data_IF_514495573940
#
_entry.id   IF_514495573940
#
_cell.length_a   1.000
_cell.length_b   1.000
_cell.length_c   1.000
_cell.angle_alpha   90.00
_cell.angle_beta   90.00
_cell.angle_gamma   90.00
#
_symmetry.space_group_name_H-M   'P 1'
#
loop_
_entity.id
_entity.type
_entity.pdbx_description
1 polymer ?
#
# COMPACT_ATOMS: atom_id res chain seq x y z
N UNK A 1 10.25 -27.88 -9.06
CA UNK A 1 9.02 -26.64 -8.86
C UNK A 1 8.46 -26.72 -6.97
N UNK A 2 9.51 -25.65 -6.65
CA UNK A 2 9.44 -25.53 -5.33
C UNK A 2 7.96 -25.22 -4.65
N UNK A 3 7.03 -25.64 -3.39
CA UNK A 3 5.82 -25.00 -3.20
C UNK A 3 6.10 -24.20 -2.71
N UNK A 4 5.27 -23.41 -2.83
CA UNK A 4 5.09 -21.92 -2.83
C UNK A 4 4.06 -22.23 -1.44
N UNK A 5 5.10 -21.56 -0.19
CA UNK A 5 4.37 -21.62 1.41
C UNK A 5 3.19 -20.74 1.56
N UNK A 6 1.95 -21.18 1.58
CA UNK A 6 0.99 -20.56 1.20
C UNK A 6 1.04 -19.60 2.90
N UNK A 7 1.88 -18.55 2.87
CA UNK A 7 1.80 -17.96 4.47
C UNK A 7 0.26 -17.68 4.29
N UNK A 8 -0.43 -17.32 6.03
CA UNK A 8 -1.52 -16.47 6.33
C UNK A 8 -1.37 -15.38 5.73
N UNK A 9 -0.47 -14.51 6.10
CA UNK A 9 -0.74 -13.30 5.40
C UNK A 9 -0.95 -13.06 3.83
N UNK A 10 -0.26 -14.56 3.20
CA UNK A 10 -0.38 -14.25 1.52
C UNK A 10 -1.89 -14.42 1.30
N UNK A 11 -2.69 -15.29 2.00
CA UNK A 11 -4.00 -15.72 2.10
C UNK A 11 -5.06 -14.12 2.35
N UNK A 12 -4.03 -13.64 3.15
CA UNK A 12 -5.20 -12.52 3.62
C UNK A 12 -5.11 -11.12 2.54
N UNK A 13 -3.79 -11.09 1.62
CA UNK A 13 -3.69 -10.30 0.52
C UNK A 13 -4.43 -10.53 -0.89
N UNK A 14 -4.71 -12.16 -0.78
CA UNK A 14 -5.34 -12.57 -2.28
C UNK A 14 -7.15 -12.44 -1.40
N UNK A 15 -7.57 -12.63 -0.48
CA UNK A 15 -8.78 -11.81 0.21
C UNK A 15 -8.90 -10.50 -0.24
N UNK A 16 -7.92 -9.86 0.03
CA UNK A 16 -8.36 -8.41 0.33
C UNK A 16 -8.99 -7.64 -1.26
N UNK A 17 -7.63 -8.41 -2.10
CA UNK A 17 -7.48 -8.45 -3.78
C UNK A 17 -8.85 -9.16 -3.93
N UNK A 18 -9.30 -9.90 -3.58
CA UNK A 18 -10.85 -9.90 -4.22
C UNK A 18 -12.50 -8.97 -3.98
N UNK A 19 -12.06 -8.41 -2.50
CA UNK A 19 -12.71 -7.36 -2.32
C UNK A 19 -12.39 -6.37 -2.66
N UNK A 20 -11.97 -5.84 -3.81
CA UNK A 20 -11.32 -4.19 -4.36
C UNK A 20 -12.69 -4.21 -4.99
N UNK A 21 -13.27 -5.17 -5.62
CA UNK A 21 -14.00 -4.99 -6.91
C UNK A 21 -15.82 -4.63 -5.85
N UNK A 22 -15.87 -4.62 -4.64
CA UNK A 22 -16.45 -4.08 -4.34
C UNK A 22 -16.58 -2.42 -3.61
N UNK A 23 -15.57 -2.12 -3.96
CA UNK A 23 -14.94 -0.80 -3.85
C UNK A 23 -14.97 -0.19 -5.24
N UNK A 24 -15.79 -0.67 -5.98
CA UNK A 24 -15.54 -0.39 -7.71
C UNK A 24 -14.13 -0.49 -8.45
N UNK A 25 -13.38 -0.22 -7.37
CA UNK A 25 -11.94 -1.01 -8.79
C UNK A 25 -12.77 -1.98 -9.62
N UNK A 26 -11.96 -1.51 -10.51
CA UNK A 26 -12.44 -1.89 -12.14
C UNK A 26 -11.28 -1.54 -13.16
N UNK A 27 -11.52 -1.77 -14.37
CA UNK A 27 -10.78 -2.03 -15.78
C UNK A 27 -10.65 0.22 -15.94
N UNK A 28 -11.26 0.66 -15.58
CA UNK A 28 -11.81 2.11 -16.08
C UNK A 28 -11.51 2.71 -14.62
N UNK A 29 -11.68 2.05 -13.25
CA UNK A 29 -11.58 3.10 -11.78
C UNK A 29 -10.17 1.79 -11.19
N UNK A 30 -9.19 2.17 -11.39
CA UNK A 30 -7.94 1.50 -11.30
C UNK A 30 -6.98 1.69 -10.24
N UNK A 31 -7.19 3.20 -10.13
CA UNK A 31 -6.27 4.15 -9.27
C UNK A 31 -6.68 3.62 -7.30
N UNK A 32 -5.54 3.36 -6.68
CA UNK A 32 -5.90 3.29 -5.28
C UNK A 32 -4.99 3.52 -4.72
N UNK A 33 -5.38 4.31 -3.78
CA UNK A 33 -4.69 5.24 -2.51
C UNK A 33 -4.98 4.41 -1.66
N UNK A 34 -3.57 3.82 -0.93
CA UNK A 34 -3.13 3.36 0.19
C UNK A 34 -2.65 4.47 1.28
N UNK A 35 -3.46 5.25 2.49
CA UNK A 35 -3.19 6.07 3.53
C UNK A 35 -2.85 5.42 4.74
N UNK A 36 -3.26 5.86 5.74
CA UNK A 36 -3.00 5.80 7.47
C UNK A 36 -3.45 7.08 8.30
N UNK A 37 -3.65 7.04 9.57
CA UNK A 37 -4.11 7.80 10.23
C UNK A 37 -2.69 8.83 10.82
N UNK A 38 -1.91 7.53 11.00
CA UNK A 38 -0.53 8.14 11.37
C UNK A 38 0.82 7.41 11.32
N UNK A 39 1.87 7.68 10.64
CA UNK A 39 3.39 7.07 10.21
C UNK A 39 3.41 5.74 11.37
N UNK A 40 3.81 4.77 10.82
CA UNK A 40 4.40 3.53 11.30
C UNK A 40 2.96 2.40 11.47
N UNK A 41 2.00 2.58 10.78
CA UNK A 41 0.81 1.69 10.71
C UNK A 41 0.70 0.45 9.77
N UNK A 42 1.86 0.65 9.24
CA UNK A 42 2.02 -0.51 7.62
C UNK A 42 1.48 -0.17 6.31
N UNK A 43 0.84 1.17 5.93
CA UNK A 43 0.59 1.52 4.68
C UNK A 43 1.48 0.94 4.13
N UNK A 44 2.85 1.05 3.82
CA UNK A 44 3.69 0.77 2.62
C UNK A 44 4.21 -0.93 2.56
N UNK A 45 3.27 -1.73 3.51
CA UNK A 45 3.14 -3.09 3.81
C UNK A 45 2.57 -3.39 2.97
N UNK A 46 1.18 -2.48 3.57
CA UNK A 46 -0.15 -3.26 2.47
C UNK A 46 -0.24 -2.66 1.30
N UNK A 47 0.29 -1.40 0.73
CA UNK A 47 0.34 -0.88 -1.03
C UNK A 47 1.47 -2.21 -1.65
N UNK A 48 2.44 -2.41 -1.07
CA UNK A 48 3.45 -3.35 -1.70
C UNK A 48 2.99 -4.74 -1.61
N UNK A 49 2.36 -5.22 -0.69
CA UNK A 49 1.63 -6.64 -1.06
C UNK A 49 0.61 -6.69 -1.95
N UNK A 50 -0.16 -5.83 -1.46
CA UNK A 50 -1.41 -5.54 -2.53
C UNK A 50 -0.91 -5.49 -3.44
N UNK A 51 0.09 -4.75 -4.73
CA UNK A 51 0.29 -4.38 -5.64
C UNK A 51 1.20 -5.87 -6.36
N UNK A 52 2.09 -6.92 -5.37
CA UNK A 52 2.27 -7.63 -5.89
C UNK A 52 1.10 -8.76 -5.85
N UNK A 53 0.57 -8.85 -5.34
CA UNK A 53 -0.64 -9.70 -5.08
C UNK A 53 -1.37 -9.98 -6.60
N UNK A 54 -1.48 -8.42 -6.96
CA UNK A 54 -2.46 -8.42 -8.11
C UNK A 54 -2.03 -8.69 -9.42
N UNK A 55 -0.23 -8.17 -9.22
CA UNK A 55 0.94 -8.77 -10.47
C UNK A 55 1.02 -10.22 -10.31
N UNK A 56 0.87 -11.39 -9.77
CA UNK A 56 1.01 -12.50 -9.66
C UNK A 56 -0.71 -12.59 -10.27
N UNK A 57 -1.16 -11.96 -10.60
CA UNK A 57 -2.56 -12.64 -11.56
C UNK A 57 -2.18 -12.53 -13.16
N UNK A 58 -1.37 -12.14 -13.39
CA UNK A 58 -0.82 -11.37 -14.63
C UNK A 58 -1.39 -9.64 -15.26
N UNK A 59 -1.74 -9.06 -14.26
CA UNK A 59 -1.93 -8.04 -14.37
C UNK A 59 -0.97 -7.14 -14.23
N UNK A 60 -0.94 -5.77 -14.88
CA UNK A 60 -0.50 -4.68 -15.27
C UNK A 60 -0.67 -3.89 -13.96
N UNK A 61 0.92 -3.65 -12.64
CA UNK A 61 0.65 -3.25 -12.28
C UNK A 61 1.33 -1.99 -11.94
N UNK A 62 1.14 -0.69 -11.99
CA UNK A 62 2.09 -0.05 -11.25
C UNK A 62 1.81 0.52 -9.53
N UNK A 63 3.43 0.27 -9.04
CA UNK A 63 3.24 0.93 -7.59
C UNK A 63 4.20 2.26 -7.34
N UNK A 64 3.22 3.51 -6.46
CA UNK A 64 4.09 4.37 -6.30
C UNK A 64 4.20 4.89 -5.40
N UNK A 65 5.63 5.33 -4.76
CA UNK A 65 5.85 6.02 -3.41
C UNK A 65 5.74 7.44 -3.61
N UNK A 66 4.35 7.76 -3.40
CA UNK A 66 3.94 9.41 -3.08
C UNK A 66 3.99 9.74 -1.86
N UNK A 67 4.95 8.87 -1.10
CA UNK A 67 5.43 9.56 0.49
C UNK A 67 6.63 10.38 0.24
N UNK A 68 6.58 11.61 -0.06
CA UNK A 68 7.53 12.27 -0.62
C UNK A 68 8.37 12.96 0.55
N UNK A 69 7.93 13.06 1.55
CA UNK A 69 8.36 13.34 2.69
C UNK A 69 9.17 12.00 3.69
N UNK A 70 8.49 11.00 3.39
CA UNK A 70 9.10 9.94 4.17
C UNK A 70 9.01 8.11 2.97
N UNK A 71 10.19 8.82 2.51
CA UNK A 71 9.06 7.27 1.27
C UNK A 71 10.11 6.02 2.01
N UNK A 72 9.80 5.13 1.41
CA UNK A 72 9.58 3.63 1.82
C UNK A 72 10.17 2.16 1.04
N UNK A 73 9.52 2.90 0.08
CA UNK A 73 9.17 1.54 -0.96
C UNK A 73 11.26 1.20 -1.55
N UNK A 74 11.89 2.34 -1.48
CA UNK A 74 12.66 1.83 -2.48
C UNK A 74 13.51 0.61 -1.24
N UNK A 75 13.65 1.08 -0.22
CA UNK A 75 14.32 -0.22 0.90
C UNK A 75 13.29 -1.43 1.24
N UNK A 76 12.47 -1.55 0.37
CA UNK A 76 11.25 -2.69 0.16
C UNK A 76 11.36 -3.50 -0.49
N UNK A 77 11.69 -2.83 -1.64
CA UNK A 77 12.52 -3.53 -2.86
C UNK A 77 13.74 -4.06 -3.16
N UNK A 78 14.74 -3.19 -2.20
CA UNK A 78 16.18 -3.29 -2.12
C UNK A 78 16.68 -2.54 -3.60
N UNK A 79 16.06 -1.51 -3.86
CA UNK A 79 16.58 -0.76 -5.37
C UNK A 79 17.33 0.51 -4.66
N UNK A 80 18.66 1.03 -4.89
CA UNK A 80 18.64 1.74 -5.25
C UNK A 80 18.98 2.85 -6.50
N UNK A 81 17.98 3.78 -6.13
CA UNK A 81 17.41 4.76 -7.19
C UNK A 81 17.47 5.93 -7.15
N UNK A 82 18.25 7.39 -7.94
CA UNK A 82 18.41 8.81 -7.64
C UNK A 82 17.21 9.50 -8.24
N UNK A 83 16.11 8.78 -9.07
CA UNK A 83 15.72 10.08 -10.20
C UNK A 83 14.27 8.90 -10.15
N UNK A 84 13.27 9.82 -9.82
CA UNK A 84 11.57 9.00 -9.51
C UNK A 84 10.78 10.49 -9.68
N UNK A 85 9.62 10.40 -8.62
CA UNK A 85 8.46 10.66 -8.95
C UNK A 85 9.03 12.56 -9.09
N UNK A 86 10.19 12.66 -7.88
CA UNK A 86 10.13 14.32 -7.81
C UNK A 86 11.09 14.64 -8.82
N UNK A 87 11.80 14.18 -9.63
CA UNK A 87 12.42 14.15 -10.52
C UNK A 87 11.05 14.74 -12.37
N UNK A 88 10.34 13.62 -11.90
CA UNK A 88 9.02 13.82 -13.28
C UNK A 88 8.39 14.88 -13.04
N UNK A 89 8.28 15.31 -11.70
CA UNK A 89 7.40 16.73 -11.54
C UNK A 89 7.60 17.73 -11.69
N UNK A 90 9.19 17.82 -11.42
CA UNK A 90 10.18 18.75 -11.69
C UNK A 90 10.45 19.14 -12.94
N UNK A 91 10.03 18.08 -13.83
CA UNK A 91 9.89 18.58 -15.17
C UNK A 91 11.07 17.68 -16.06
N UNK A 92 12.58 17.37 -15.19
CA UNK A 92 13.63 17.09 -15.81
C UNK A 92 13.72 15.79 -16.49
N UNK A 93 12.98 14.56 -16.10
CA UNK A 93 12.84 13.57 -16.47
C UNK A 93 11.26 13.16 -17.31
N UNK A 94 11.26 11.99 -18.27
CA UNK A 94 10.12 11.71 -18.50
C UNK A 94 9.43 10.54 -17.90
N UNK A 95 8.05 10.34 -17.86
CA UNK A 95 7.22 9.45 -17.38
C UNK A 95 8.11 7.81 -17.22
N UNK A 96 8.69 7.59 -18.45
CA UNK A 96 9.04 6.62 -18.91
C UNK A 96 10.12 6.44 -18.09
N UNK A 97 11.21 7.44 -18.30
CA UNK A 97 12.30 7.43 -17.53
C UNK A 97 12.15 7.15 -15.71
N UNK A 98 10.87 6.96 -14.73
CA UNK A 98 10.68 7.35 -13.73
C UNK A 98 10.24 5.90 -13.53
N UNK A 99 9.74 4.95 -14.51
CA UNK A 99 9.33 3.74 -14.82
C UNK A 99 10.31 3.23 -14.18
N UNK A 100 10.75 1.86 -12.93
CA UNK A 100 11.32 0.64 -13.00
C UNK A 100 10.58 -0.76 -13.00
N UNK A 101 11.17 -1.63 -13.65
CA UNK A 101 11.24 -3.04 -12.81
C UNK A 101 11.31 -3.44 -11.64
N UNK A 102 10.56 -4.05 -10.65
CA UNK A 102 10.05 -4.58 -9.34
C UNK A 102 11.36 -5.38 -9.26
N UNK A 103 11.54 -6.15 -10.25
CA UNK A 103 12.62 -7.49 -10.30
C UNK A 103 12.36 -8.32 -9.20
N UNK A 104 10.48 -8.41 -8.74
CA UNK A 104 9.56 -9.29 -8.18
C UNK A 104 8.94 -10.21 -8.80
N UNK A 105 8.34 -9.15 -9.90
CA UNK A 105 7.44 -9.64 -10.69
C UNK A 105 7.36 -8.91 -12.26
N UNK A 106 7.71 -9.34 -13.38
CA UNK A 106 7.95 -8.91 -14.58
C UNK A 106 6.34 -7.78 -15.17
N UNK A 107 5.14 -8.36 -13.84
CA UNK A 107 4.12 -7.45 -14.03
C UNK A 107 3.74 -6.23 -13.35
N UNK A 108 4.84 -5.93 -12.31
CA UNK A 108 5.06 -5.05 -11.48
C UNK A 108 6.03 -4.16 -12.00
N UNK A 109 5.51 -2.63 -11.86
CA UNK A 109 6.51 -1.59 -12.07
C UNK A 109 6.59 -0.46 -10.91
N UNK A 110 7.50 -0.14 -10.60
CA UNK A 110 7.86 0.58 -9.36
C UNK A 110 7.87 2.13 -10.28
N UNK A 111 7.50 3.05 -9.51
CA UNK A 111 7.85 4.40 -9.72
C UNK A 111 8.34 5.08 -8.02
N UNK A 112 9.55 4.88 -7.54
CA UNK A 112 9.96 5.81 -6.38
C UNK A 112 10.06 7.23 -6.53
N UNK A 113 10.01 7.75 -5.16
CA UNK A 113 9.93 8.82 -4.58
C UNK A 113 11.45 9.82 -5.74
N UNK A 114 12.70 9.59 -5.58
CA UNK A 114 13.83 9.72 -6.52
C UNK A 114 14.07 10.87 -5.07
N UNK A 115 14.53 11.81 -5.68
CA UNK A 115 15.13 13.13 -4.13
C UNK A 115 14.44 13.65 -3.58
N UNK A 116 14.66 13.97 -2.52
CA UNK A 116 13.40 14.17 -1.31
C UNK A 116 13.79 16.08 -1.70
N UNK A 117 11.75 16.50 -2.63
CA UNK A 117 11.93 17.42 -2.44
C UNK A 117 11.99 18.64 -1.38
N UNK A 118 12.11 19.91 -2.18
CA UNK A 118 12.11 20.96 -1.01
C UNK A 118 10.30 21.12 -0.08
N UNK A 119 9.74 21.60 -1.17
CA UNK A 119 8.10 21.63 -0.74
C UNK A 119 7.43 20.18 -1.51
N UNK A 120 7.17 19.07 -1.67
CA UNK A 120 6.16 17.97 -1.34
C UNK A 120 4.85 18.46 -2.01
N UNK A 121 4.40 19.34 -1.40
CA UNK A 121 2.51 19.63 -1.31
C UNK A 121 2.68 20.29 -2.87
N UNK A 122 3.72 21.15 -3.07
CA UNK A 122 3.47 22.08 -4.30
C UNK A 122 3.91 21.17 -5.25
N UNK A 123 4.66 20.14 -5.49
CA UNK A 123 4.61 19.51 -6.82
C UNK A 123 3.51 18.45 -6.96
N UNK A 124 3.03 17.92 -5.77
CA UNK A 124 1.58 17.27 -5.58
C UNK A 124 0.59 17.94 -6.22
N UNK A 125 0.71 18.95 -6.08
CA UNK A 125 -0.27 19.93 -6.53
C UNK A 125 -0.36 20.47 -7.97
N UNK A 126 0.87 19.99 -8.72
CA UNK A 126 1.06 20.92 -10.46
C UNK A 126 -0.35 19.32 -10.81
N UNK A 127 -0.28 20.22 -12.06
CA UNK A 127 -0.82 19.54 -13.96
C UNK A 127 0.00 18.39 -13.31
N UNK A 128 1.30 18.09 -13.39
CA UNK A 128 1.92 16.67 -13.61
C UNK A 128 1.57 15.36 -13.26
N UNK A 129 1.00 16.21 -11.60
CA UNK A 129 0.68 14.75 -11.67
C UNK A 129 -1.01 13.84 -11.64
N UNK A 130 -1.30 14.76 -12.28
CA UNK A 130 -2.59 14.00 -13.25
C UNK A 130 -2.19 13.80 -14.56
N UNK A 131 -0.87 14.39 -14.94
CA UNK A 131 -0.30 14.00 -16.29
C UNK A 131 0.25 12.72 -16.13
N UNK A 132 0.70 12.40 -14.96
CA UNK A 132 1.66 11.24 -14.89
C UNK A 132 0.49 10.24 -14.60
N UNK A 133 -0.22 10.29 -13.72
CA UNK A 133 -1.81 9.27 -13.27
C UNK A 133 -2.04 8.41 -14.70
N UNK A 134 -2.61 9.81 -15.76
CA UNK A 134 -3.08 9.91 -16.98
C UNK A 134 -2.35 8.81 -17.73
N UNK A 135 -0.80 8.81 -18.23
CA UNK A 135 -0.32 8.21 -18.85
C UNK A 135 -0.09 6.67 -18.02
N UNK A 136 0.02 6.33 -17.08
CA UNK A 136 -0.01 5.55 -16.23
C UNK A 136 -1.84 4.71 -16.82
N UNK A 137 -2.63 5.06 -16.67
CA UNK A 137 -3.88 4.47 -17.17
C UNK A 137 -3.81 4.10 -18.16
N UNK A 138 -3.06 4.35 -19.28
CA UNK A 138 -3.03 3.67 -20.45
C UNK A 138 -2.23 2.71 -20.67
N UNK A 139 -1.15 2.43 -19.38
CA UNK A 139 -0.58 1.43 -19.74
C UNK A 139 -0.47 0.42 -18.26
N UNK A 140 -1.33 0.29 -17.54
CA UNK A 140 -1.85 -0.49 -16.19
C UNK A 140 -2.79 -0.80 -16.57
N UNK A 141 -3.48 -2.01 -15.69
CA UNK A 141 -4.34 -2.48 -15.08
C UNK A 141 -5.13 -2.26 -13.83
N UNK A 142 -3.76 -2.12 -12.61
CA UNK A 142 -4.29 -1.12 -11.50
C UNK A 142 -2.91 -0.10 -10.88
N UNK A 143 -3.54 1.09 -10.62
CA UNK A 143 -2.16 1.49 -9.95
C UNK A 143 -2.77 1.85 -8.78
N UNK A 144 -0.99 1.66 -7.45
CA UNK A 144 -1.48 1.58 -6.25
C UNK A 144 -0.49 2.84 -5.77
N UNK A 145 -1.07 3.45 -5.25
CA UNK A 145 -0.38 4.81 -4.82
C UNK A 145 -0.20 4.47 -3.09
N UNK A 146 1.35 4.36 -2.59
CA UNK A 146 1.49 4.94 -1.30
C UNK A 146 1.94 5.77 -0.73
N UNK A 147 0.63 6.99 -0.11
CA UNK A 147 0.09 8.22 0.22
C UNK A 147 0.63 8.04 1.61
N UNK A 148 1.43 9.76 1.87
CA UNK A 148 1.20 10.28 3.60
C UNK A 148 0.35 9.81 4.60
N UNK A 149 0.17 9.73 5.62
CA UNK A 149 -0.75 9.80 6.42
C UNK A 149 -1.64 10.95 6.30
N UNK A 150 -2.92 10.59 6.33
CA UNK A 150 -3.41 11.84 6.44
C UNK A 150 -3.49 12.95 7.59
N UNK A 151 -2.83 12.40 8.87
CA UNK A 151 -3.20 13.01 9.89
C UNK A 151 -1.84 14.42 9.89
N UNK A 152 -0.51 14.01 9.60
CA UNK A 152 0.26 15.28 9.83
C UNK A 152 -0.08 16.33 8.13
N UNK A 153 -0.18 15.93 7.27
CA UNK A 153 0.04 16.88 6.08
C UNK A 153 -1.27 16.29 5.16
N UNK A 154 -1.72 17.19 4.03
CA UNK A 154 -3.00 17.38 3.07
C UNK A 154 -2.51 16.69 1.84
N UNK A 155 -1.40 16.18 1.82
CA UNK A 155 -0.89 15.55 0.53
C UNK A 155 -1.64 14.57 0.08
N UNK A 156 -2.11 14.23 1.80
CA UNK A 156 -3.07 12.31 1.44
C UNK A 156 -4.63 12.60 0.59
N UNK A 157 -4.90 13.96 1.02
CA UNK A 157 -6.01 14.42 0.48
C UNK A 157 -6.28 15.20 -1.38
N UNK A 158 -4.65 16.17 -0.96
CA UNK A 158 -4.78 16.38 -2.98
C UNK A 158 -5.09 15.08 -3.57
N UNK A 159 -4.09 13.88 -3.04
CA UNK A 159 -3.84 12.65 -4.26
C UNK A 159 -5.16 11.94 -4.35
N UNK A 160 -6.34 12.03 -3.19
CA UNK A 160 -7.17 11.23 -2.99
C UNK A 160 -8.51 12.14 -4.12
N UNK A 161 -8.46 13.05 -4.99
CA UNK A 161 -9.08 13.09 -5.82
C UNK A 161 -8.75 12.34 -7.19
N UNK A 162 -7.61 12.19 -7.40
CA UNK A 162 -7.12 11.44 -8.91
C UNK A 162 -7.43 9.68 -8.38
N UNK A 163 -7.73 9.39 -7.16
CA UNK A 163 -7.93 8.22 -6.85
C UNK A 163 -9.57 7.78 -7.20
N UNK A 164 -9.78 5.97 -7.15
CA UNK A 164 -11.09 5.53 -7.29
C UNK A 164 -11.30 4.99 -5.85
N UNK A 165 -10.42 4.57 -5.37
CA UNK A 165 -10.65 3.82 -4.29
C UNK A 165 -9.48 4.37 -2.96
N UNK A 166 -10.02 4.16 -1.67
CA UNK A 166 -8.98 4.17 -0.54
C UNK A 166 -8.98 3.17 0.48
N UNK A 167 -7.92 2.49 0.67
CA UNK A 167 -7.77 1.56 1.61
C UNK A 167 -6.86 2.37 2.79
N UNK A 168 -7.35 2.24 3.85
CA UNK A 168 -7.31 3.07 5.39
C UNK A 168 -6.66 1.98 6.11
N UNK A 169 -5.51 2.31 6.41
CA UNK A 169 -4.87 1.58 7.30
C UNK A 169 -4.90 1.56 9.15
N UNK A 170 -5.24 1.38 9.57
CA UNK A 170 -5.28 0.72 11.15
C UNK A 170 -4.22 -0.40 11.89
N UNK A 171 -3.96 -0.05 12.62
CA UNK A 171 -2.87 -1.09 13.29
C UNK A 171 -3.42 -1.16 14.52
N UNK A 172 -3.65 -1.93 14.57
CA UNK A 172 -4.22 -2.87 16.09
C UNK A 172 -2.92 -2.50 17.36
N UNK A 173 -3.16 -2.57 18.29
CA UNK A 173 -2.70 -2.03 19.61
C UNK A 173 -1.69 -0.77 19.29
N UNK A 174 -1.46 -0.32 18.23
CA UNK A 174 -0.47 1.12 17.73
C UNK A 174 -1.43 2.21 17.11
N UNK A 175 -2.22 1.90 16.56
CA UNK A 175 -3.28 3.49 16.26
C UNK A 175 -4.60 4.12 17.80
N UNK A 176 -3.78 5.09 18.08
CA UNK A 176 -4.92 5.82 19.37
C UNK A 176 -6.47 5.91 18.71
N UNK A 177 -7.06 5.38 19.67
CA UNK A 177 -8.48 5.36 19.55
C UNK A 177 -9.11 6.62 19.37
N UNK A 178 -8.60 7.85 19.58
CA UNK A 178 -9.00 8.83 19.03
C UNK A 178 -9.18 9.08 17.84
N UNK A 179 -7.72 8.41 17.34
CA UNK A 179 -8.16 8.62 15.88
C UNK A 179 -8.81 7.86 14.83
N UNK A 180 -8.88 6.43 15.46
CA UNK A 180 -10.26 5.33 15.00
C UNK A 180 -11.52 5.98 14.56
N UNK A 181 -11.81 6.96 16.28
CA UNK A 181 -13.26 6.96 16.24
C UNK A 181 -13.55 8.34 14.91
N UNK A 182 -12.66 9.18 14.81
CA UNK A 182 -12.91 10.35 13.97
C UNK A 182 -12.40 9.31 12.48
N UNK A 183 -12.57 8.25 12.34
CA UNK A 183 -11.92 8.14 10.47
C UNK A 183 -13.06 8.47 10.05
N UNK A 184 -14.57 7.92 10.04
CA UNK A 184 -15.83 8.55 9.22
C UNK A 184 -15.86 9.92 9.14
N UNK A 185 -15.40 10.51 10.11
CA UNK A 185 -15.37 12.52 10.10
C UNK A 185 -14.38 12.77 8.76
N UNK A 186 -13.41 12.21 9.35
CA UNK A 186 -11.88 12.48 8.26
C UNK A 186 -12.30 11.86 6.64
N UNK A 187 -13.04 10.81 6.59
CA UNK A 187 -13.18 10.42 5.33
C UNK A 187 -14.30 11.46 4.04
N UNK A 188 -15.31 12.01 5.00
CA UNK A 188 -16.67 12.81 4.74
C UNK A 188 -16.03 13.94 4.69
N UNK A 189 -15.22 14.79 5.85
CA UNK A 189 -14.70 15.96 5.52
C UNK A 189 -14.08 16.19 4.31
N UNK A 190 -13.14 14.92 3.67
CA UNK A 190 -11.70 15.20 2.69
C UNK A 190 -12.27 14.30 1.79
N UNK A 191 -13.53 13.82 1.83
CA UNK A 191 -14.01 13.21 0.43
C UNK A 191 -13.26 11.86 -0.36
N UNK A 192 -12.81 11.07 0.53
CA UNK A 192 -12.22 9.87 0.63
C UNK A 192 -12.74 9.26 -0.74
N UNK A 193 -12.43 8.69 -1.61
CA UNK A 193 -12.95 7.72 -2.27
C UNK A 193 -13.22 6.49 -2.03
N UNK A 194 -14.39 5.41 -2.28
CA UNK A 194 -14.46 4.64 -2.33
C UNK A 194 -14.25 3.98 -0.47
N UNK A 195 -13.67 4.43 0.25
CA UNK A 195 -13.04 4.24 1.38
C UNK A 195 -13.52 2.73 1.97
N UNK A 196 -12.11 2.17 2.58
CA UNK A 196 -12.05 0.90 2.95
C UNK A 196 -11.59 0.94 4.24
N UNK A 197 -11.12 -0.12 5.40
CA UNK A 197 -10.80 -0.04 6.65
C UNK A 197 -9.44 -1.11 6.45
N UNK A 198 -8.73 -1.31 6.33
CA UNK A 198 -7.35 -2.23 6.68
C UNK A 198 -6.72 -2.91 8.19
N UNK A 199 -7.67 -3.55 8.98
CA UNK A 199 -6.79 -3.92 10.55
C UNK A 199 -5.52 -4.61 10.34
N UNK A 200 -4.26 -3.71 9.98
CA UNK A 200 -3.05 -4.42 10.01
C UNK A 200 -2.46 -4.90 11.67
N UNK A 201 -1.67 -6.01 11.38
CA UNK A 201 -0.99 -6.31 12.83
C UNK A 201 -1.98 -7.18 13.61
N UNK A 202 -2.67 -7.37 13.39
CA UNK A 202 -3.89 -8.14 13.95
C UNK A 202 -3.20 -9.78 15.22
N UNK A 203 -2.95 -9.24 15.97
CA UNK A 203 -2.37 -10.34 17.40
C UNK A 203 -3.53 -11.62 17.59
N UNK A 204 -3.06 -12.85 17.09
CA UNK A 204 -4.26 -13.84 17.69
C UNK A 204 -4.68 -13.74 19.10
N UNK A 205 -6.01 -13.74 19.61
CA UNK A 205 -6.01 -13.40 21.37
C UNK A 205 -5.79 -14.83 21.37
N UNK A 206 -4.76 -15.53 22.56
CA UNK A 206 -4.35 -16.82 23.21
C UNK A 206 -5.75 -16.56 23.76
N UNK A 207 -6.58 -17.09 23.39
CA UNK A 207 -7.48 -18.06 24.16
C UNK A 207 -7.06 -19.50 24.30
N UNK A 208 -7.27 -20.28 25.62
CA UNK A 208 -6.62 -21.89 25.11
C UNK A 208 -7.81 -22.28 24.40
N UNK A 209 -7.83 -23.71 24.43
CA UNK A 209 -7.64 -24.87 23.01
C UNK A 209 -9.62 -24.79 22.12
N UNK A 210 -10.37 -23.55 22.60
CA UNK A 210 -11.37 -23.34 21.73
C UNK A 210 -11.46 -21.73 21.19
N UNK A 211 -10.52 -21.55 21.10
CA UNK A 211 -10.37 -20.29 20.08
C UNK A 211 -11.26 -19.88 19.11
N UNK A 212 -12.12 -19.61 18.91
CA UNK A 212 -12.88 -18.84 18.12
C UNK A 212 -11.99 -17.66 16.97
N UNK A 213 -11.39 -17.68 16.29
CA UNK A 213 -11.30 -17.31 15.11
C UNK A 213 -12.24 -15.77 14.52
N UNK A 214 -12.22 -15.11 14.35
CA UNK A 214 -12.51 -14.01 13.67
C UNK A 214 -12.14 -14.36 12.35
N UNK A 215 -12.82 -15.26 11.79
CA UNK A 215 -12.16 -16.08 10.13
C UNK A 215 -13.85 -15.65 9.65
N UNK A 216 -13.99 -14.61 9.25
CA UNK A 216 -14.53 -15.34 7.70
C UNK A 216 -14.78 -16.34 6.54
N UNK A 217 -15.15 -17.63 7.06
CA UNK A 217 -15.02 -18.68 6.49
C UNK A 217 -15.01 -19.75 7.04
N UNK A 218 -15.73 -20.61 7.49
CA UNK A 218 -15.84 -21.75 7.77
C UNK A 218 -14.84 -22.83 6.73
N UNK A 219 -14.09 -23.28 7.54
CA UNK A 219 -13.39 -24.74 6.89
C UNK A 219 -12.05 -24.86 7.36
N UNK A 220 -11.42 -25.88 8.13
CA UNK A 220 -11.03 -26.84 8.16
C UNK A 220 -9.71 -26.11 8.95
N UNK A 221 -9.54 -26.03 10.44
CA UNK A 221 -8.19 -26.08 10.86
C UNK A 221 -7.27 -27.58 10.67
N UNK A 222 -6.39 -27.28 9.94
CA UNK A 222 -4.92 -28.35 10.19
C UNK A 222 -4.36 -27.82 11.23
N UNK A 223 -4.21 -28.73 12.33
CA UNK A 223 -3.41 -28.78 13.57
C UNK A 223 -2.03 -28.84 13.02
N UNK A 224 -0.88 -27.21 12.32
CA UNK A 224 0.20 -28.15 12.25
C UNK A 224 0.78 -27.02 13.60
N UNK A 225 2.09 -27.80 14.80
CA UNK A 225 2.33 -27.20 15.49
C UNK A 225 3.97 -26.38 15.18
N UNK A 226 3.48 -24.97 15.29
CA UNK A 226 4.76 -24.52 14.89
C UNK A 226 5.94 -24.23 16.03
N UNK A 227 6.84 -24.64 15.63
CA UNK A 227 7.73 -25.11 16.13
C UNK A 227 8.79 -23.44 16.81
N UNK A 228 9.01 -22.85 17.36
CA UNK A 228 9.35 -21.74 17.78
C UNK A 228 10.65 -21.80 17.86
N UNK A 229 11.89 -21.58 16.70
CA UNK A 229 13.20 -21.05 16.62
C UNK A 229 12.84 -19.75 17.20
N UNK A 230 13.84 -19.25 17.53
CA UNK A 230 13.85 -17.98 18.30
C UNK A 230 15.25 -17.80 17.01
N UNK A 231 15.16 -17.11 16.53
CA UNK A 231 16.10 -16.01 15.85
C UNK A 231 16.83 -15.16 16.76
N UNK A 232 18.05 -15.42 17.29
CA UNK A 232 18.79 -14.60 18.13
C UNK A 232 19.06 -14.01 17.13
N UNK A 233 19.10 -12.41 17.10
CA UNK A 233 19.39 -11.44 16.85
C UNK A 233 21.12 -10.92 17.35
N UNK A 234 22.54 -11.52 17.26
CA UNK A 234 23.78 -11.11 18.21
C UNK A 234 23.76 -9.87 17.88
N UNK A 235 23.63 -9.06 19.29
CA UNK A 235 24.02 -7.64 19.20
C UNK A 235 25.43 -8.10 19.41
N UNK A 236 26.39 -7.91 18.19
CA UNK A 236 28.06 -7.98 18.27
C UNK A 236 28.68 -6.21 18.56
N UNK A 237 29.17 -6.06 19.61
CA UNK A 237 29.59 -4.65 19.80
C UNK A 237 30.35 -3.76 19.05
#
# INVERSE_FOLDING_TARGET
MGGQERTLIAEQFRALRTTLRYLGVSTTHKRIMVTSAISGEGKSFVASNLAITLAMTGKKVALLDFDLNNPTLHRKFNIKQTVGITEYLQGTISAQQAIIPSGHNENLSLLLTGALPMDPSELILSDKTEELLNYLDERYDYIVLDVPPVGPVSDAYTLAQFCDATLYVVRHAYTPKAFVQRIDENIKLNNLPNPAIIFNAVAPRGFGKNSYGYGYGAGTVYGGSYDRKRISIDSGK
#
